data_IF_694023444105
#
_entry.id   IF_694023444105
#
_cell.length_a   1.000
_cell.length_b   1.000
_cell.length_c   1.000
_cell.angle_alpha   90.00
_cell.angle_beta   90.00
_cell.angle_gamma   90.00
#
_symmetry.space_group_name_H-M   'P 1'
#
loop_
_entity.id
_entity.type
_entity.pdbx_description
1 polymer ?
#
# COMPACT_ATOMS: atom_id res chain seq x y z
N UNK A 1 7.59 29.51 13.38
CA UNK A 1 8.66 28.23 12.52
C UNK A 1 8.18 26.85 12.79
N UNK A 2 7.42 26.30 12.03
CA UNK A 2 7.03 24.78 12.45
C UNK A 2 7.76 24.09 11.60
N UNK A 3 8.86 23.36 12.32
CA UNK A 3 9.74 22.29 12.31
C UNK A 3 9.15 21.18 11.86
N UNK A 4 8.83 20.94 9.96
CA UNK A 4 9.01 20.50 9.68
C UNK A 4 9.62 18.73 10.23
N UNK A 5 8.55 18.07 11.07
CA UNK A 5 9.25 16.49 11.54
C UNK A 5 9.57 15.81 9.93
N UNK A 6 10.20 15.79 9.59
CA UNK A 6 10.93 14.94 8.51
C UNK A 6 10.50 13.69 8.67
N UNK A 7 9.04 12.88 8.12
CA UNK A 7 8.24 11.55 8.05
C UNK A 7 8.83 10.53 7.81
N UNK A 8 8.75 9.91 7.80
CA UNK A 8 9.33 7.99 8.12
C UNK A 8 8.57 7.89 6.81
N UNK A 9 9.07 7.10 5.96
CA UNK A 9 8.45 6.42 4.70
C UNK A 9 7.40 5.81 5.01
N UNK A 10 7.73 5.15 6.18
CA UNK A 10 5.69 4.44 6.03
C UNK A 10 4.65 5.50 6.22
N UNK A 11 5.23 6.15 7.17
CA UNK A 11 4.21 7.32 7.68
C UNK A 11 4.01 8.63 6.19
N UNK A 12 4.87 8.40 5.25
CA UNK A 12 4.43 8.78 3.90
C UNK A 12 2.94 8.34 3.06
N UNK A 13 3.74 6.70 3.16
CA UNK A 13 2.90 5.89 2.58
C UNK A 13 1.28 5.94 2.96
N UNK A 14 1.67 5.92 4.46
CA UNK A 14 0.23 6.12 4.84
C UNK A 14 -0.73 7.39 4.37
N UNK A 15 0.08 8.62 4.13
CA UNK A 15 -1.07 9.84 3.49
C UNK A 15 -2.06 9.09 2.20
N UNK A 16 -1.52 8.83 1.37
CA UNK A 16 -2.36 7.88 0.41
C UNK A 16 -3.87 7.32 1.00
N UNK A 17 -4.28 7.21 2.31
CA UNK A 17 -5.15 6.74 2.74
C UNK A 17 -5.50 7.81 3.98
N UNK A 18 -5.09 8.25 3.66
CA UNK A 18 -5.83 9.49 4.75
C UNK A 18 -6.97 10.34 4.06
N UNK A 19 -7.96 11.19 4.81
CA UNK A 19 -8.61 12.01 4.30
C UNK A 19 -8.03 13.29 3.68
N UNK A 20 -8.71 13.86 2.43
CA UNK A 20 -8.66 15.15 1.96
C UNK A 20 -8.81 16.21 2.66
N UNK A 21 -10.01 16.28 3.49
CA UNK A 21 -10.45 17.30 4.24
C UNK A 21 -9.38 17.24 5.61
N UNK A 22 -8.83 15.91 6.09
CA UNK A 22 -7.67 15.85 7.00
C UNK A 22 -6.82 14.95 6.70
N UNK A 23 -5.32 15.87 6.33
CA UNK A 23 -4.65 15.19 5.07
C UNK A 23 -3.66 14.11 6.58
N UNK A 24 -3.30 14.59 8.04
CA UNK A 24 -3.03 13.81 8.60
C UNK A 24 -3.87 12.68 9.38
N UNK A 25 -4.60 12.84 9.00
CA UNK A 25 -5.68 11.90 9.87
C UNK A 25 -6.61 10.91 9.05
N UNK A 26 -5.98 9.18 8.88
CA UNK A 26 -6.58 8.44 8.55
C UNK A 26 -8.20 7.67 9.40
N UNK A 27 -9.30 7.86 8.47
CA UNK A 27 -10.74 7.23 9.14
C UNK A 27 -11.12 5.76 8.53
N UNK A 28 -11.53 4.97 8.96
CA UNK A 28 -12.01 3.76 8.51
C UNK A 28 -12.38 3.87 6.84
N UNK A 29 -13.58 5.14 6.72
CA UNK A 29 -13.43 5.40 5.07
C UNK A 29 -12.68 5.86 4.48
N UNK A 30 -11.71 6.37 4.81
CA UNK A 30 -10.64 7.45 4.13
C UNK A 30 -9.53 5.95 3.85
N UNK A 31 -9.44 5.65 4.68
CA UNK A 31 -8.74 3.93 4.18
C UNK A 31 -9.24 2.89 3.36
N UNK A 32 -10.49 3.50 3.46
CA UNK A 32 -11.19 2.03 2.30
C UNK A 32 -11.14 3.04 1.45
N UNK A 33 -11.50 4.02 1.34
CA UNK A 33 -11.53 4.89 -0.25
C UNK A 33 -10.15 4.79 -0.89
N UNK A 34 -8.77 4.95 0.05
CA UNK A 34 -7.52 4.93 -0.31
C UNK A 34 -7.13 3.34 -0.89
N UNK A 35 -8.01 2.33 -0.29
CA UNK A 35 -7.50 1.31 -0.41
C UNK A 35 -8.10 1.11 -2.15
N UNK A 36 -9.63 1.04 -2.12
CA UNK A 36 -10.44 1.13 -3.53
C UNK A 36 -9.59 2.15 -4.87
N UNK A 37 -9.04 2.74 -4.35
CA UNK A 37 -8.58 3.62 -5.43
C UNK A 37 -7.23 2.83 -6.32
N UNK A 38 -6.37 2.22 -5.59
CA UNK A 38 -5.73 1.20 -5.65
C UNK A 38 -5.90 0.05 -6.64
N UNK A 39 -7.55 0.05 -6.70
CA UNK A 39 -8.05 -0.86 -7.39
C UNK A 39 -8.44 -2.23 -6.61
N UNK A 40 -8.28 -2.30 -5.35
CA UNK A 40 -8.69 -3.31 -4.33
C UNK A 40 -10.31 -3.67 -4.66
N UNK A 41 -10.69 -4.86 -4.34
CA UNK A 41 -12.10 -5.47 -4.22
C UNK A 41 -12.52 -4.92 -2.45
N UNK A 42 -13.82 -4.50 -2.19
CA UNK A 42 -14.76 -4.47 -1.41
C UNK A 42 -13.94 -4.95 -0.03
N UNK A 43 -13.95 -6.21 -0.34
CA UNK A 43 -13.56 -7.21 1.12
C UNK A 43 -12.06 -7.38 1.18
N UNK A 44 -10.99 -7.08 0.53
CA UNK A 44 -9.65 -6.63 0.27
C UNK A 44 -9.61 -5.41 1.26
N UNK A 45 -10.12 -4.47 0.95
CA UNK A 45 -10.14 -3.18 1.09
C UNK A 45 -10.56 -2.95 2.53
N UNK A 46 -11.71 -3.58 2.85
CA UNK A 46 -12.40 -3.31 4.17
C UNK A 46 -11.26 -4.32 5.45
N UNK A 47 -10.65 -5.09 4.91
CA UNK A 47 -9.53 -6.44 5.50
C UNK A 47 -8.42 -5.05 6.15
N UNK A 48 -7.82 -4.35 4.85
CA UNK A 48 -6.93 -3.16 5.04
C UNK A 48 -7.34 -1.91 6.32
N UNK A 49 -8.66 -1.50 5.78
CA UNK A 49 -9.04 -0.68 6.42
C UNK A 49 -9.05 -0.86 8.61
N UNK A 50 -9.81 -2.21 8.13
CA UNK A 50 -9.75 -2.51 9.46
C UNK A 50 -8.40 -2.79 10.59
N UNK A 51 -7.42 -3.48 9.79
CA UNK A 51 -5.82 -3.87 10.13
C UNK A 51 -5.36 -2.62 10.64
N UNK A 52 -5.89 -1.36 9.55
CA UNK A 52 -4.82 -0.33 10.02
C UNK A 52 -5.63 0.09 11.57
N UNK A 53 -6.90 -0.21 11.75
CA UNK A 53 -7.37 0.22 12.87
C UNK A 53 -7.09 -0.67 13.87
N UNK A 54 -7.28 -1.58 13.61
CA UNK A 54 -6.51 -2.77 14.93
C UNK A 54 -4.92 -2.66 15.56
N UNK A 55 -4.55 -2.13 14.61
CA UNK A 55 -2.58 -1.74 14.53
C UNK A 55 -2.62 -0.64 14.89
N UNK A 56 -2.66 0.13 15.04
CA UNK A 56 -2.19 1.70 15.23
C UNK A 56 -3.38 2.87 16.15
N UNK A 57 -4.87 1.77 16.17
CA UNK A 57 -5.60 2.85 16.78
C UNK A 57 -5.74 2.44 18.78
N UNK A 58 -5.89 3.47 19.46
CA UNK A 58 -5.59 2.43 21.28
C UNK A 58 -6.62 1.98 21.62
N UNK A 59 -6.29 1.02 22.02
CA UNK A 59 -7.28 -0.04 22.97
C UNK A 59 -8.14 0.71 24.13
N UNK A 60 -9.26 1.09 24.21
CA UNK A 60 -10.86 0.32 23.18
C UNK A 60 -10.96 1.42 22.35
N UNK A 61 -10.06 2.32 21.83
CA UNK A 61 -11.38 3.10 20.73
C UNK A 61 -10.70 2.97 19.63
N UNK A 62 -10.80 1.62 18.91
CA UNK A 62 -10.44 1.26 17.61
C UNK A 62 -10.98 2.01 16.23
N UNK A 63 -12.23 2.74 16.79
CA UNK A 63 -13.38 3.33 15.36
C UNK A 63 -12.56 5.18 15.90
N UNK A 64 -11.23 5.08 15.99
CA UNK A 64 -10.99 6.77 16.19
C UNK A 64 -10.23 6.72 15.18
N UNK A 65 -9.97 8.04 14.27
CA UNK A 65 -8.81 8.11 13.27
C UNK A 65 -7.82 8.14 14.03
N UNK A 66 -7.04 7.62 13.19
CA UNK A 66 -5.10 7.30 13.23
C UNK A 66 -4.95 8.46 12.79
N UNK A 67 -3.55 8.91 13.57
CA UNK A 67 -2.74 10.03 13.38
C UNK A 67 -1.28 9.91 12.81
N UNK A 68 -1.17 10.04 11.39
CA UNK A 68 0.14 9.86 11.03
C UNK A 68 1.05 10.36 11.56
N UNK A 69 0.84 11.29 12.45
CA UNK A 69 2.43 11.92 13.13
C UNK A 69 2.42 11.39 14.76
N UNK A 70 1.51 10.38 14.93
CA UNK A 70 1.29 9.62 16.01
C UNK A 70 2.35 8.26 15.81
N UNK A 71 2.07 7.90 14.78
CA UNK A 71 2.58 6.37 14.51
C UNK A 71 4.71 6.31 15.09
N UNK A 72 4.66 6.23 15.86
CA UNK A 72 6.21 5.86 16.25
C UNK A 72 7.18 5.59 15.23
N UNK A 73 8.06 5.87 14.98
CA UNK A 73 9.17 5.13 14.01
C UNK A 73 10.01 3.38 14.35
N UNK A 74 9.17 3.28 15.78
CA UNK A 74 9.47 1.91 16.16
C UNK A 74 8.00 0.90 15.53
N UNK A 75 7.42 1.59 15.91
CA UNK A 75 6.20 1.51 14.87
C UNK A 75 5.77 1.02 13.58
N UNK A 76 6.40 1.94 12.69
CA UNK A 76 7.14 1.99 11.30
C UNK A 76 6.87 0.38 10.90
N UNK A 77 6.57 0.12 9.83
CA UNK A 77 6.32 -0.90 8.89
C UNK A 77 7.84 -0.74 7.61
N UNK A 78 8.53 -2.11 7.62
CA UNK A 78 9.49 -1.96 6.74
C UNK A 78 9.10 -1.75 5.14
N UNK A 79 9.43 -0.08 4.84
CA UNK A 79 9.61 0.22 3.65
C UNK A 79 10.45 -0.29 2.68
N UNK A 80 11.46 -1.31 3.02
CA UNK A 80 12.58 -1.55 2.45
C UNK A 80 13.86 -0.58 2.84
N UNK A 81 13.56 0.42 3.83
CA UNK A 81 14.16 1.86 3.65
C UNK A 81 15.63 1.23 3.40
N UNK A 82 16.45 0.24 3.93
CA UNK A 82 17.58 0.33 4.16
C UNK A 82 18.27 -1.10 2.85
N UNK A 83 17.06 -1.57 2.73
CA UNK A 83 17.11 -2.49 1.60
C UNK A 83 18.41 -1.96 0.65
N UNK A 84 19.55 -2.51 0.35
CA UNK A 84 20.46 -1.94 -0.90
C UNK A 84 19.90 -2.88 -2.47
N UNK A 85 19.34 -1.88 -3.17
CA UNK A 85 18.83 -2.23 -4.31
C UNK A 85 19.93 -1.91 -5.48
N UNK A 86 20.55 -3.70 -5.99
CA UNK A 86 21.89 -3.14 -6.79
C UNK A 86 21.66 -2.23 -8.19
N UNK A 87 22.60 -1.20 -8.29
CA UNK A 87 22.49 -0.18 -9.21
C UNK A 87 22.30 -0.84 -10.15
N UNK A 88 23.08 -1.76 -10.71
CA UNK A 88 23.22 -1.81 -11.96
C UNK A 88 22.07 -2.90 -12.73
N UNK A 89 21.06 -3.09 -11.65
CA UNK A 89 19.78 -3.85 -11.74
C UNK A 89 18.69 -2.75 -12.30
N UNK A 90 18.31 -3.07 -13.64
CA UNK A 90 17.06 -2.81 -14.21
C UNK A 90 16.14 -4.02 -13.99
N UNK A 91 16.43 -4.99 -13.10
CA UNK A 91 15.39 -5.78 -12.71
C UNK A 91 14.09 -5.80 -11.80
N UNK A 92 13.08 -6.45 -12.93
CA UNK A 92 11.97 -6.56 -11.39
C UNK A 92 12.46 -7.61 -10.90
N UNK A 93 11.44 -7.60 -9.47
CA UNK A 93 11.78 -8.33 -8.24
C UNK A 93 10.16 -9.61 -7.83
N UNK A 94 10.81 -10.65 -7.92
CA UNK A 94 9.76 -11.43 -7.49
C UNK A 94 9.56 -10.86 -5.95
N UNK A 95 8.08 -11.56 -5.85
CA UNK A 95 7.79 -11.95 -4.27
C UNK A 95 8.97 -12.59 -2.76
N UNK A 96 9.71 -13.86 -3.76
CA UNK A 96 11.31 -14.19 -2.66
C UNK A 96 12.06 -13.12 -2.94
N UNK A 97 12.23 -12.61 -4.28
CA UNK A 97 13.51 -11.86 -4.28
C UNK A 97 13.30 -10.34 -3.12
N UNK A 98 12.16 -10.09 -3.24
CA UNK A 98 11.47 -9.11 -2.01
C UNK A 98 11.91 -9.43 -0.86
N UNK A 99 11.03 -10.54 -0.64
CA UNK A 99 11.66 -11.39 0.68
C UNK A 99 12.66 -11.72 1.30
N UNK A 100 13.69 -12.00 0.08
CA UNK A 100 15.09 -11.62 0.51
C UNK A 100 15.51 -10.36 0.79
N UNK A 101 15.33 -9.44 0.20
CA UNK A 101 15.89 -8.30 0.35
C UNK A 101 15.63 -7.92 1.56
N UNK A 102 14.08 -7.83 2.16
CA UNK A 102 13.93 -7.89 3.19
C UNK A 102 14.45 -8.30 4.18
N UNK A 103 14.51 -9.92 3.88
CA UNK A 103 15.54 -10.30 5.43
C UNK A 103 16.80 -10.05 5.77
N UNK A 104 17.72 -9.85 4.40
CA UNK A 104 19.02 -9.40 4.15
C UNK A 104 19.22 -8.17 4.91
N UNK A 105 17.90 -7.17 5.21
CA UNK A 105 18.88 -5.62 5.41
C UNK A 105 18.66 -5.46 6.71
N UNK A 106 19.69 -4.63 7.20
CA UNK A 106 19.49 -4.89 9.25
C UNK A 106 18.74 -4.19 9.52
N UNK A 107 17.20 -3.95 9.08
CA UNK A 107 15.88 -4.00 9.74
C UNK A 107 15.44 -5.16 9.88
N UNK A 108 15.26 -6.26 9.10
CA UNK A 108 14.80 -7.77 9.73
C UNK A 108 15.59 -7.93 11.14
N UNK A 109 16.85 -7.79 11.23
CA UNK A 109 17.76 -8.43 11.90
C UNK A 109 17.39 -7.80 13.39
N UNK A 110 16.95 -6.43 13.46
CA UNK A 110 16.41 -5.74 14.58
C UNK A 110 14.89 -6.28 15.01
N UNK A 111 13.95 -6.73 14.06
CA UNK A 111 12.85 -7.24 14.57
C UNK A 111 12.88 -8.45 15.12
N UNK A 112 12.04 -8.81 16.44
CA UNK A 112 12.27 -10.30 16.54
C UNK A 112 10.09 -10.17 16.76
N UNK A 113 10.13 -11.97 16.76
CA UNK A 113 8.48 -12.03 16.79
C UNK A 113 7.25 -11.79 15.47
N UNK A 114 6.17 -11.03 16.48
CA UNK A 114 5.06 -10.58 16.06
C UNK A 114 5.51 -9.38 14.94
N UNK A 115 6.51 -8.39 15.16
CA UNK A 115 7.26 -7.03 14.59
C UNK A 115 7.31 -7.70 12.85
N UNK A 116 8.48 -8.41 13.09
CA UNK A 116 8.90 -9.56 11.90
C UNK A 116 7.93 -9.70 10.84
N UNK A 117 7.13 -10.70 12.09
CA UNK A 117 5.56 -10.99 10.60
C UNK A 117 5.09 -9.80 9.98
N UNK A 118 4.91 -8.68 11.02
CA UNK A 118 3.50 -7.85 10.06
C UNK A 118 5.17 -7.09 9.23
N UNK A 119 5.99 -7.54 9.14
CA UNK A 119 6.89 -6.53 8.00
C UNK A 119 6.68 -7.23 6.76
N UNK A 120 6.92 -8.78 7.03
CA UNK A 120 6.72 -9.65 5.94
C UNK A 120 5.40 -9.52 5.35
N UNK A 121 4.41 -9.20 6.30
CA UNK A 121 2.98 -9.02 5.40
C UNK A 121 2.73 -8.00 4.88
N UNK A 122 3.49 -6.35 5.45
CA UNK A 122 3.62 -5.34 5.00
C UNK A 122 4.84 -5.84 3.23
N UNK A 123 5.54 -6.46 3.07
CA UNK A 123 6.69 -6.29 1.91
C UNK A 123 5.52 -7.38 1.03
N UNK A 124 4.68 -8.31 1.69
CA UNK A 124 4.24 -9.55 0.77
C UNK A 124 2.77 -8.77 -0.04
N UNK A 125 1.82 -7.66 0.91
CA UNK A 125 1.07 -7.49 0.75
C UNK A 125 1.70 -5.76 -0.95
N UNK A 126 2.44 -5.54 -0.66
CA UNK A 126 3.29 -4.09 -1.39
C UNK A 126 3.19 -5.12 -2.66
N UNK A 127 4.48 -6.54 -2.37
CA UNK A 127 3.87 -7.46 -3.83
C UNK A 127 3.03 -7.62 -4.86
N UNK A 128 1.75 -7.92 -3.65
CA UNK A 128 0.51 -8.36 -4.50
C UNK A 128 -0.21 -7.22 -4.79
N UNK A 129 0.00 -6.13 -4.28
CA UNK A 129 0.05 -4.78 -5.19
C UNK A 129 0.64 -3.98 -6.10
N UNK A 130 1.75 -4.27 -6.07
CA UNK A 130 2.79 -3.45 -7.23
C UNK A 130 2.97 -4.31 -8.26
N UNK A 131 3.15 -5.27 -7.82
CA UNK A 131 3.85 -6.49 -9.53
C UNK A 131 2.88 -6.46 -10.62
N UNK A 132 3.04 -6.39 -11.74
CA UNK A 132 2.32 -6.66 -12.92
C UNK A 132 2.02 -7.86 -12.99
N UNK A 133 0.47 -7.81 -13.41
CA UNK A 133 0.14 -9.12 -13.24
C UNK A 133 0.54 -9.99 -13.84
N UNK A 134 0.81 -9.67 -15.44
CA UNK A 134 1.65 -10.78 -16.32
C UNK A 134 2.88 -11.43 -15.91
N UNK A 135 3.57 -10.66 -15.43
CA UNK A 135 5.12 -11.02 -15.07
C UNK A 135 5.10 -11.82 -13.34
N UNK A 136 4.39 -11.06 -12.55
CA UNK A 136 4.15 -11.64 -11.13
C UNK A 136 5.66 -11.11 -10.49
N UNK A 137 5.66 -9.96 -11.43
CA UNK A 137 7.25 -9.09 -10.87
C UNK A 137 7.14 -7.65 -10.39
N UNK A 138 7.96 -6.88 -9.87
CA UNK A 138 7.43 -5.38 -9.49
C UNK A 138 8.93 -4.96 -10.05
N UNK A 139 8.89 -3.64 -10.77
CA UNK A 139 9.95 -3.51 -10.81
C UNK A 139 10.67 -2.58 -10.16
N UNK A 140 11.82 -2.42 -10.43
CA UNK A 140 12.95 -1.45 -9.51
C UNK A 140 12.61 0.15 -8.93
N UNK A 141 11.93 0.47 -10.15
CA UNK A 141 11.24 1.58 -10.00
C UNK A 141 10.14 1.78 -8.61
N UNK A 142 9.59 0.76 -8.78
CA UNK A 142 8.53 1.11 -7.71
C UNK A 142 9.25 0.46 -6.10
N UNK A 143 10.14 -0.40 -6.16
CA UNK A 143 10.63 -0.74 -5.07
C UNK A 143 11.31 0.41 -4.49
N UNK A 144 11.78 1.25 -5.52
CA UNK A 144 12.66 2.48 -5.38
C UNK A 144 11.77 3.81 -4.14
N UNK A 145 10.20 3.32 -5.18
CA UNK A 145 9.15 4.50 -4.34
C UNK A 145 8.61 4.00 -2.92
N UNK A 146 8.31 2.45 -2.94
CA UNK A 146 8.02 1.89 -1.49
C UNK A 146 9.08 2.13 -0.63
N UNK A 147 10.95 2.39 -1.07
CA UNK A 147 11.31 2.87 0.11
C UNK A 147 11.08 4.23 0.32
N UNK A 148 10.06 4.98 -0.32
CA UNK A 148 10.50 6.62 -0.13
C UNK A 148 8.77 6.61 0.59
N UNK A 149 7.84 5.24 0.60
CA UNK A 149 6.19 5.33 0.64
C UNK A 149 5.67 6.39 0.10
N UNK A 150 5.95 6.31 -1.34
CA UNK A 150 5.24 7.03 -2.77
C UNK A 150 5.46 5.79 -3.83
N UNK A 151 4.87 5.21 -3.93
CA UNK A 151 4.14 4.07 -4.65
C UNK A 151 2.69 3.38 -5.16
N UNK A 152 2.00 4.37 -4.59
CA UNK A 152 0.74 4.26 -4.93
C UNK A 152 0.35 4.67 -6.03
N UNK A 153 0.82 6.01 -6.15
CA UNK A 153 0.43 6.95 -7.57
C UNK A 153 0.28 6.35 -8.64
N UNK A 154 1.80 5.23 -8.88
CA UNK A 154 1.99 5.04 -9.88
C UNK A 154 1.31 3.47 -10.25
N UNK A 155 1.07 2.40 -8.98
CA UNK A 155 0.15 1.80 -9.41
C UNK A 155 -1.35 2.43 -9.63
N UNK A 156 -1.43 3.31 -8.94
CA UNK A 156 -2.98 3.63 -9.54
C UNK A 156 -3.12 3.96 -11.35
N UNK A 157 -2.01 4.92 -11.47
CA UNK A 157 -1.98 4.73 -12.78
C UNK A 157 -1.74 4.16 -13.84
N UNK A 158 -0.82 2.92 -13.65
CA UNK A 158 -1.10 1.68 -14.54
C UNK A 158 -2.42 0.77 -14.51
N UNK A 159 -3.28 1.21 -13.32
CA UNK A 159 -4.83 0.32 -13.55
C UNK A 159 -5.38 1.44 -14.20
N UNK A 160 -5.07 2.11 -14.27
CA UNK A 160 -6.47 3.52 -15.03
C UNK A 160 -7.53 3.15 -15.88
N UNK A 161 -6.97 2.05 -17.27
CA UNK A 161 -7.49 1.77 -18.21
C UNK A 161 -8.50 0.35 -17.71
N UNK A 162 -9.97 0.75 -18.09
CA UNK A 162 -10.46 -0.47 -18.39
C UNK A 162 -10.29 -1.23 -19.59
N UNK A 163 -9.49 -1.00 -19.94
CA UNK A 163 -9.95 -1.78 -21.53
C UNK A 163 -8.90 -3.26 -21.66
N UNK A 164 -9.07 -4.09 -21.74
CA UNK A 164 -8.52 -5.34 -21.89
C UNK A 164 -7.39 -4.91 -22.49
N UNK A 165 -6.51 -5.34 -21.50
CA UNK A 165 -4.50 -5.77 -21.99
C UNK A 165 -4.14 -4.17 -22.41
N UNK A 166 -4.77 -3.11 -21.81
CA UNK A 166 -4.34 -1.92 -21.31
C UNK A 166 -4.13 -1.16 -19.88
N UNK A 167 -4.97 -1.78 -18.95
CA UNK A 167 -4.83 -2.10 -17.58
C UNK A 167 -4.26 -2.92 -16.80
N UNK A 168 -3.19 -2.50 -15.81
CA UNK A 168 -2.37 -3.87 -15.07
C UNK A 168 -3.51 -4.15 -13.86
N UNK A 169 -5.14 -4.44 -13.95
CA UNK A 169 -5.89 -4.55 -13.36
C UNK A 169 -5.88 -6.19 -12.07
N UNK A 170 -5.71 -5.91 -11.43
CA UNK A 170 -5.33 -7.01 -10.33
C UNK A 170 -6.30 -8.30 -10.97
N UNK A 171 -6.14 -9.48 -10.59
CA UNK A 171 -6.87 -10.71 -10.44
C UNK A 171 -7.68 -10.46 -9.29
N UNK A 172 -8.68 -11.50 -8.95
CA UNK A 172 -9.03 -11.52 -7.80
C UNK A 172 -8.45 -12.20 -6.68
N UNK A 173 -7.42 -13.43 -6.77
CA UNK A 173 -6.83 -13.75 -5.80
C UNK A 173 -5.96 -12.96 -5.33
N UNK A 174 -5.07 -11.56 -5.93
CA UNK A 174 -4.46 -10.65 -5.87
C UNK A 174 -5.37 -9.27 -4.81
N UNK A 175 -6.58 -9.44 -5.26
CA UNK A 175 -7.64 -8.31 -4.69
C UNK A 175 -8.19 -7.78 -5.13
N UNK A 176 -8.17 -8.34 -6.88
CA UNK A 176 -8.64 -7.18 -7.78
C UNK A 176 -10.30 -7.49 -7.99
N UNK A 177 -11.10 -6.84 -8.99
CA UNK A 177 -12.74 -7.17 -8.99
C UNK A 177 -12.77 -8.46 -9.58
N UNK A 178 -13.71 -9.07 -9.62
CA UNK A 178 -14.51 -9.83 -10.32
C UNK A 178 -15.27 -9.65 -11.62
N UNK A 179 -15.72 -8.45 -11.73
CA UNK A 179 -16.20 -7.25 -12.86
C UNK A 179 -15.45 -5.82 -12.73
N UNK A 180 -14.41 -5.26 -13.88
CA UNK A 180 -14.27 -4.59 -13.76
C UNK A 180 -15.61 -2.83 -13.67
N UNK A 181 -16.52 -3.53 -14.74
CA UNK A 181 -17.46 -1.89 -14.95
C UNK A 181 -18.26 -2.00 -13.47
N UNK A 182 -18.72 -3.28 -13.21
CA UNK A 182 -19.88 -3.37 -12.01
C UNK A 182 -18.98 -2.81 -11.34
N UNK A 183 -17.91 -3.01 -10.29
CA UNK A 183 -16.98 -2.60 -9.45
C UNK A 183 -16.79 -1.03 -9.75
N UNK A 184 -16.47 -0.77 -10.44
CA UNK A 184 -16.18 0.87 -10.66
C UNK A 184 -17.44 1.25 -10.55
N UNK A 185 -18.65 1.05 -11.00
CA UNK A 185 -19.79 1.74 -11.02
C UNK A 185 -20.38 1.72 -9.40
N UNK A 186 -19.98 0.52 -8.65
CA UNK A 186 -20.61 0.52 -7.42
C UNK A 186 -19.57 1.27 -5.95
N UNK A 187 -18.07 1.14 -6.69
CA UNK A 187 -17.10 2.41 -5.87
C UNK A 187 -17.26 3.61 -6.24
N UNK A 188 -17.91 3.91 -7.05
CA UNK A 188 -17.97 5.27 -7.79
C UNK A 188 -19.37 5.51 -7.11
N UNK A 189 -20.34 5.36 -7.09
CA UNK A 189 -21.59 5.72 -6.21
C UNK A 189 -22.14 5.28 -4.99
N UNK A 190 -20.75 4.36 -4.04
CA UNK A 190 -21.09 4.07 -3.05
C UNK A 190 -20.13 5.12 -1.53
N UNK A 191 -18.67 4.86 -2.16
CA UNK A 191 -17.74 5.27 -2.27
C UNK A 191 -17.24 6.74 -2.51
N UNK A 192 -17.42 7.44 -3.96
CA UNK A 192 -17.24 8.56 -4.81
C UNK A 192 -16.08 8.43 -5.07
N UNK A 193 -15.46 7.17 -5.62
CA UNK A 193 -13.51 6.83 -5.59
C UNK A 193 -14.19 6.47 -7.34
N UNK A 194 -13.30 6.76 -8.00
CA UNK A 194 -13.49 6.97 -9.51
C UNK A 194 -12.16 5.43 -9.83
N UNK A 195 -12.07 4.34 -10.31
CA UNK A 195 -11.55 3.95 -10.23
C UNK A 195 -11.74 3.05 -12.19
N UNK A 196 -10.88 2.19 -12.68
CA UNK A 196 -10.72 2.12 -14.35
C UNK A 196 -11.88 3.22 -15.18
N UNK A 197 -11.00 4.45 -15.59
CA UNK A 197 -11.19 5.22 -16.67
C UNK A 197 -11.57 4.27 -18.30
N UNK A 198 -12.00 5.07 -19.27
CA UNK A 198 -12.81 4.78 -20.25
C UNK A 198 -12.01 4.66 -21.48
N UNK A 199 -10.42 5.36 -21.41
CA UNK A 199 -9.78 5.53 -22.02
C UNK A 199 -8.37 4.58 -22.67
#
# INVERSE_FOLDING_TARGET
MSGSLRRTPFQTHMEHFASSSSPNEISLLSSLRGSLSLGLNLPASLALALGLRVLYAPFPHYLRPVRIDSITPSASRSQLEHASIPETSNSSFSRTDLLTLYTSSTASHRRSGLQSLLDRMHVWSFWAMAADTKTGRVDAADVRRFQKGNWEDAVVQRRKSRVPGKGDILPFVRGGPLGVAAHSWAVHNLFGVKVYRDD
#
